data_IF_094064764643
#
_entry.id   IF_094064764643
#
_cell.length_a   1.000
_cell.length_b   1.000
_cell.length_c   1.000
_cell.angle_alpha   90.00
_cell.angle_beta   90.00
_cell.angle_gamma   90.00
#
_symmetry.space_group_name_H-M   'P 1'
#
loop_
_entity.id
_entity.type
_entity.pdbx_description
1 polymer ?
#
# COMPACT_ATOMS: atom_id res chain seq x y z
N UNK A 1 -9.48 -3.28 -8.41
CA UNK A 1 -8.69 -2.00 -8.14
C UNK A 1 -8.12 -1.51 -9.06
N UNK A 2 -8.02 -0.14 -9.08
CA UNK A 2 -7.32 1.02 -10.34
C UNK A 2 -5.79 0.35 -10.07
N UNK A 3 -5.01 -0.03 -11.57
CA UNK A 3 -3.75 -0.37 -11.32
C UNK A 3 -2.84 0.97 -11.18
N UNK A 4 -1.90 0.48 -10.00
CA UNK A 4 -0.87 1.85 -9.88
C UNK A 4 -0.58 2.22 -10.66
N UNK A 5 -0.54 3.90 -10.92
CA UNK A 5 0.23 4.46 -12.24
C UNK A 5 1.64 4.61 -11.89
N UNK A 6 2.39 4.28 -13.14
CA UNK A 6 4.08 3.50 -13.16
C UNK A 6 4.83 5.05 -13.69
N UNK A 7 5.70 5.63 -12.96
CA UNK A 7 6.28 6.56 -13.04
C UNK A 7 7.98 6.38 -12.57
N UNK A 8 8.94 6.98 -13.19
CA UNK A 8 10.31 7.29 -13.09
C UNK A 8 10.69 8.02 -11.62
N UNK A 9 11.64 7.95 -10.77
CA UNK A 9 11.72 8.57 -9.53
C UNK A 9 12.03 9.83 -10.33
N UNK A 10 12.88 10.11 -10.98
CA UNK A 10 12.96 11.11 -11.22
C UNK A 10 11.80 12.54 -11.49
N UNK A 11 10.52 11.55 -12.40
CA UNK A 11 9.85 12.18 -13.00
C UNK A 11 8.65 12.34 -10.98
N UNK A 12 8.46 11.49 -10.45
CA UNK A 12 8.07 11.50 -9.15
C UNK A 12 8.45 12.46 -8.46
N UNK A 13 9.77 12.94 -8.40
CA UNK A 13 10.52 13.89 -7.66
C UNK A 13 10.10 15.28 -8.12
N UNK A 14 10.07 15.72 -9.55
CA UNK A 14 9.42 16.52 -9.97
C UNK A 14 8.00 17.24 -9.99
N UNK A 15 7.07 15.73 -10.00
CA UNK A 15 5.95 16.35 -9.76
C UNK A 15 5.18 15.76 -8.62
N UNK A 16 5.86 15.80 -7.62
CA UNK A 16 5.56 15.50 -5.83
C UNK A 16 4.25 15.75 -5.29
N UNK A 17 3.96 17.25 -5.73
CA UNK A 17 3.25 18.39 -5.41
C UNK A 17 1.93 17.46 -6.04
N UNK A 18 1.96 17.67 -7.11
CA UNK A 18 0.58 16.98 -7.95
C UNK A 18 0.35 15.35 -7.69
N UNK A 19 1.33 14.78 -7.39
CA UNK A 19 1.25 13.12 -6.71
C UNK A 19 0.93 13.27 -5.64
N UNK A 20 0.74 14.72 -4.89
CA UNK A 20 0.49 14.29 -3.45
C UNK A 20 -1.40 14.52 -3.23
N UNK A 21 -1.46 15.49 -3.95
CA UNK A 21 -2.99 16.24 -4.30
C UNK A 21 -3.84 15.05 -5.29
N UNK A 22 -3.33 14.48 -5.91
CA UNK A 22 -3.89 13.38 -6.78
C UNK A 22 -4.21 12.37 -5.86
N UNK A 23 -3.17 11.97 -4.68
CA UNK A 23 -3.51 10.75 -3.89
C UNK A 23 -4.48 11.06 -3.19
N UNK A 24 -4.86 11.98 -2.74
CA UNK A 24 -5.78 12.35 -1.66
C UNK A 24 -6.60 13.22 -1.97
N UNK A 25 -6.95 13.26 -2.97
CA UNK A 25 -8.45 14.06 -3.64
C UNK A 25 -8.67 13.03 -4.99
N UNK A 26 -7.99 12.31 -5.31
CA UNK A 26 -8.45 11.29 -6.61
C UNK A 26 -8.61 9.55 -6.25
N UNK A 27 -7.50 9.62 -4.67
CA UNK A 27 -7.33 8.10 -4.27
C UNK A 27 -6.00 7.22 -5.22
N UNK A 28 -5.46 8.16 -6.42
CA UNK A 28 -4.01 7.80 -6.93
C UNK A 28 -3.11 7.18 -6.22
N UNK A 29 -2.36 5.76 -6.99
CA UNK A 29 -1.39 4.95 -6.36
C UNK A 29 -0.64 5.37 -7.35
N UNK A 30 0.46 5.10 -7.12
CA UNK A 30 2.02 5.52 -7.85
C UNK A 30 2.76 4.37 -7.46
N UNK A 31 3.23 3.98 -8.39
CA UNK A 31 4.57 2.63 -8.61
C UNK A 31 6.02 3.34 -8.96
N UNK A 32 6.56 3.58 -8.03
CA UNK A 32 7.68 4.56 -8.49
C UNK A 32 9.25 3.36 -9.06
N UNK A 33 9.67 3.84 -9.72
CA UNK A 33 10.39 2.98 -10.73
C UNK A 33 11.97 3.67 -10.56
N UNK A 34 13.29 2.89 -10.41
CA UNK A 34 15.12 3.35 -11.08
C UNK A 34 15.00 2.55 -11.73
N UNK A 35 15.77 2.68 -12.82
CA UNK A 35 16.95 2.00 -14.22
C UNK A 35 15.54 1.04 -14.23
N UNK A 36 14.12 1.13 -14.56
CA UNK A 36 13.20 0.58 -15.06
C UNK A 36 12.89 -0.78 -13.49
N UNK A 37 13.26 -0.37 -12.62
CA UNK A 37 12.78 -1.53 -11.57
C UNK A 37 12.02 -0.80 -10.41
N UNK A 38 11.25 -1.52 -10.16
CA UNK A 38 10.23 -0.99 -8.99
C UNK A 38 11.17 -0.79 -7.65
N UNK A 39 11.08 0.30 -7.37
CA UNK A 39 12.12 0.79 -5.99
C UNK A 39 11.09 1.15 -4.77
N UNK A 40 9.95 1.69 -4.78
CA UNK A 40 8.76 2.05 -4.18
C UNK A 40 7.26 2.17 -4.51
N UNK A 41 6.66 2.75 -3.87
CA UNK A 41 4.59 2.85 -4.26
C UNK A 41 4.57 4.45 -3.25
N UNK A 42 3.71 5.23 -3.31
CA UNK A 42 3.17 6.03 -3.14
C UNK A 42 1.81 5.95 -3.55
N UNK A 43 0.74 6.05 -2.00
CA UNK A 43 -0.41 5.40 -1.74
C UNK A 43 -1.08 6.60 -0.81
N UNK A 44 -2.55 6.70 -1.05
CA UNK A 44 -3.17 7.55 0.21
C UNK A 44 -3.31 6.71 1.80
N UNK A 45 -2.71 7.62 2.38
CA UNK A 45 -2.81 7.15 3.75
C UNK A 45 -4.22 5.84 4.07
N UNK A 46 -4.88 6.16 3.48
CA UNK A 46 -6.37 5.28 3.84
C UNK A 46 -6.38 3.89 3.56
N UNK A 47 -5.17 3.58 2.27
CA UNK A 47 -4.47 2.58 1.98
C UNK A 47 -3.89 1.74 2.99
N UNK A 48 -3.01 2.56 3.75
CA UNK A 48 -2.24 2.09 4.78
C UNK A 48 -3.08 1.56 5.91
N UNK A 49 -4.30 2.34 6.16
CA UNK A 49 -5.19 1.92 7.42
C UNK A 49 -5.67 0.61 7.04
N UNK A 50 -5.90 0.74 5.85
CA UNK A 50 -6.70 -0.92 5.46
C UNK A 50 -5.67 -1.95 5.22
N UNK A 51 -4.68 -1.72 4.67
CA UNK A 51 -3.57 -2.71 5.20
C UNK A 51 -3.34 -3.30 6.36
N UNK A 52 -3.15 -2.08 7.44
CA UNK A 52 -2.98 -2.62 8.82
C UNK A 52 -4.04 -3.13 9.13
N UNK A 53 -5.23 -2.99 8.73
CA UNK A 53 -6.68 -3.39 9.14
C UNK A 53 -6.90 -5.09 8.94
N UNK A 54 -6.64 -5.11 7.57
CA UNK A 54 -6.60 -6.50 7.21
C UNK A 54 -5.41 -7.44 7.77
N UNK A 55 -4.27 -6.66 8.32
CA UNK A 55 -3.24 -7.70 8.88
C UNK A 55 -3.33 -8.06 10.07
N UNK A 56 -4.18 -6.87 10.96
CA UNK A 56 -4.51 -7.51 12.17
C UNK A 56 -5.98 -8.46 12.42
N UNK A 57 -7.00 -8.07 11.67
CA UNK A 57 -7.83 -9.49 11.29
C UNK A 57 -7.11 -10.87 10.85
N UNK A 58 -5.75 -11.01 10.47
CA UNK A 58 -5.47 -12.11 9.83
C UNK A 58 -4.56 -12.64 11.26
N UNK A 59 -3.84 -11.76 12.29
CA UNK A 59 -2.95 -12.42 13.13
C UNK A 59 -4.84 -12.54 14.22
N UNK A 60 -5.88 -12.17 14.16
CA UNK A 60 -6.55 -12.88 15.34
C UNK A 60 -7.51 -13.98 14.79
N UNK A 61 -7.04 -14.20 13.75
CA UNK A 61 -7.94 -15.31 13.24
C UNK A 61 -6.61 -16.90 13.25
N UNK A 62 -5.39 -16.44 13.00
CA UNK A 62 -4.59 -17.69 13.54
C UNK A 62 -4.12 -17.30 14.76
N UNK A 63 -4.25 -16.99 15.91
CA UNK A 63 -4.51 -17.05 17.67
C UNK A 63 -5.27 -18.47 17.95
N UNK A 64 -6.79 -17.69 16.77
CA UNK A 64 -7.38 -18.69 17.33
C UNK A 64 -7.88 -20.37 16.57
N UNK A 65 -7.02 -20.63 15.82
CA UNK A 65 -6.85 -21.88 15.68
C UNK A 65 -5.93 -22.67 15.98
N UNK A 66 -4.88 -21.80 16.43
CA UNK A 66 -3.80 -22.37 17.34
C UNK A 66 -4.50 -23.14 18.92
N UNK A 67 -5.06 -22.05 19.43
CA UNK A 67 -5.64 -22.32 20.77
C UNK A 67 -7.01 -23.57 20.83
N UNK A 68 -7.25 -23.43 19.43
CA UNK A 68 -8.42 -24.92 19.45
C UNK A 68 -7.09 -26.37 19.45
N UNK A 69 -6.34 -26.43 18.59
CA UNK A 69 -5.22 -27.34 18.39
C UNK A 69 -4.55 -28.33 19.85
N UNK A 70 -4.39 -26.92 20.71
CA UNK A 70 -3.44 -27.16 21.78
C UNK A 70 -4.79 -27.80 23.26
N UNK A 71 -5.72 -27.73 23.16
CA UNK A 71 -6.88 -28.54 24.01
C UNK A 71 -7.42 -29.24 23.87
N UNK A 72 -6.75 -30.60 23.10
CA UNK A 72 -7.39 -31.53 22.75
C UNK A 72 -6.40 -32.95 23.23
#
# INVERSE_FOLDING_TARGET
MEKAKVMSFVEFRQNLSECVNLAKYKGERFLITRNGKAVGAFAPVEDLEKINAFNNVIADTATDEISSEFES
#
